data_IF_091193415589
#
_entry.id   IF_091193415589
#
_cell.length_a   1.000
_cell.length_b   1.000
_cell.length_c   1.000
_cell.angle_alpha   90.00
_cell.angle_beta   90.00
_cell.angle_gamma   90.00
#
_symmetry.space_group_name_H-M   'P 1'
#
loop_
_entity.id
_entity.type
_entity.pdbx_description
1 polymer ?
#
# COMPACT_ATOMS: atom_id res chain seq x y z
N UNK A 1 -6.55 -23.02 -18.03
CA UNK A 1 -6.65 -21.70 -16.86
C UNK A 1 -6.20 -20.22 -17.49
N UNK A 2 -7.11 -19.57 -17.24
CA UNK A 2 -7.86 -18.28 -17.64
C UNK A 2 -6.98 -17.19 -17.03
N UNK A 3 -6.87 -17.32 -15.72
CA UNK A 3 -6.21 -16.32 -14.97
C UNK A 3 -5.71 -16.93 -14.18
N UNK A 4 -3.96 -15.92 -13.91
CA UNK A 4 -2.87 -16.11 -12.94
C UNK A 4 -3.14 -15.24 -11.65
N UNK A 5 -2.79 -15.18 -10.75
CA UNK A 5 -2.28 -14.40 -9.52
C UNK A 5 -1.40 -14.71 -8.93
N UNK A 6 -0.43 -13.64 -8.78
CA UNK A 6 0.47 -13.81 -7.65
C UNK A 6 0.77 -12.97 -6.39
N UNK A 7 1.37 -13.22 -5.38
CA UNK A 7 1.12 -12.88 -4.40
C UNK A 7 1.66 -11.34 -4.04
N UNK A 8 2.69 -11.84 -4.38
CA UNK A 8 4.02 -11.11 -4.16
C UNK A 8 4.42 -10.74 -6.44
N UNK A 9 5.50 -9.52 -6.16
CA UNK A 9 5.92 -8.99 -7.20
C UNK A 9 7.22 -9.91 -7.73
N UNK A 10 8.11 -11.25 -6.62
CA UNK A 10 9.10 -11.82 -7.03
C UNK A 10 8.76 -12.91 -7.89
N UNK A 11 7.61 -13.50 -7.78
CA UNK A 11 7.12 -14.65 -8.65
C UNK A 11 6.49 -13.91 -10.27
N UNK A 12 6.72 -13.19 -10.55
CA UNK A 12 6.25 -12.06 -11.56
C UNK A 12 6.92 -12.76 -12.77
N UNK A 13 8.03 -12.46 -13.10
CA UNK A 13 9.18 -12.72 -13.96
C UNK A 13 9.06 -13.78 -14.74
N UNK A 14 8.81 -14.97 -13.30
CA UNK A 14 8.92 -16.60 -13.38
C UNK A 14 7.93 -16.49 -13.87
N UNK A 15 6.56 -16.28 -13.54
CA UNK A 15 5.03 -16.77 -13.94
C UNK A 15 5.43 -16.14 -15.30
N UNK A 16 5.60 -14.97 -15.90
CA UNK A 16 5.66 -14.22 -17.40
C UNK A 16 6.95 -15.44 -18.44
N UNK A 17 7.80 -15.64 -18.01
CA UNK A 17 8.77 -16.99 -18.83
C UNK A 17 8.02 -17.84 -18.83
N UNK A 18 7.14 -18.33 -18.15
CA UNK A 18 6.85 -19.58 -17.97
C UNK A 18 5.54 -19.64 -19.21
N UNK A 19 4.83 -18.79 -19.07
CA UNK A 19 3.51 -18.24 -19.84
C UNK A 19 4.00 -18.36 -21.31
N UNK A 20 5.19 -17.54 -21.11
CA UNK A 20 5.74 -17.28 -22.96
C UNK A 20 5.72 -18.33 -23.32
N UNK A 21 6.84 -19.37 -22.88
CA UNK A 21 6.94 -20.88 -23.13
C UNK A 21 6.04 -21.52 -23.90
N UNK A 22 5.25 -21.47 -23.15
CA UNK A 22 4.20 -22.01 -23.29
C UNK A 22 3.25 -21.67 -24.76
N UNK A 23 3.89 -20.57 -24.74
CA UNK A 23 2.75 -19.52 -26.36
C UNK A 23 1.65 -19.58 -25.63
N UNK A 24 1.22 -18.93 -24.65
CA UNK A 24 0.25 -18.53 -23.74
C UNK A 24 0.24 -17.03 -23.63
N UNK A 25 1.34 -16.45 -23.77
CA UNK A 25 0.98 -14.71 -23.73
C UNK A 25 -0.12 -14.21 -24.33
N UNK A 26 -0.47 -13.42 -23.58
CA UNK A 26 -1.89 -12.86 -23.78
C UNK A 26 -3.29 -13.25 -23.88
N UNK A 27 -3.39 -15.21 -23.57
CA UNK A 27 -4.40 -15.77 -23.22
C UNK A 27 -4.39 -16.08 -21.86
N UNK A 28 -3.72 -15.58 -21.12
CA UNK A 28 -3.99 -15.67 -19.45
C UNK A 28 -3.63 -14.38 -18.99
N UNK A 29 -4.66 -14.03 -18.17
CA UNK A 29 -4.54 -12.81 -17.58
C UNK A 29 -3.78 -12.76 -16.39
N UNK A 30 -3.23 -12.27 -15.56
CA UNK A 30 -2.61 -11.52 -14.63
C UNK A 30 -2.58 -11.02 -13.72
N UNK A 31 -2.63 -11.45 -12.74
CA UNK A 31 -3.07 -9.95 -11.70
C UNK A 31 -1.72 -10.27 -10.45
N UNK A 32 -2.08 -9.33 -9.79
CA UNK A 32 -1.09 -9.48 -8.28
C UNK A 32 -1.14 -8.95 -6.82
N UNK A 33 -0.61 -8.64 -5.58
CA UNK A 33 -0.43 -8.14 -4.97
C UNK A 33 0.88 -7.77 -4.72
N UNK A 34 1.13 -6.03 -3.40
CA UNK A 34 2.62 -6.38 -3.45
C UNK A 34 3.29 -5.90 -4.81
N UNK A 35 2.56 -4.83 -5.31
CA UNK A 35 3.13 -4.17 -6.43
C UNK A 35 4.70 -3.55 -6.32
N UNK A 36 6.07 -4.13 -6.82
CA UNK A 36 7.11 -3.24 -6.92
C UNK A 36 7.00 -2.28 -8.38
N UNK A 37 8.03 -1.54 -8.52
CA UNK A 37 8.62 -0.72 -9.51
C UNK A 37 8.61 -1.56 -11.40
N UNK A 38 8.97 -3.09 -11.11
CA UNK A 38 8.74 -3.56 -12.42
C UNK A 38 7.61 -4.06 -12.33
N UNK A 39 7.08 -4.35 -11.43
CA UNK A 39 5.12 -4.99 -11.72
C UNK A 39 5.03 -3.69 -12.00
N UNK A 40 4.98 -2.77 -11.84
CA UNK A 40 4.18 -1.25 -11.85
C UNK A 40 4.26 -1.59 -13.49
N UNK A 41 5.58 -1.35 -13.88
CA UNK A 41 5.85 -1.04 -15.55
C UNK A 41 5.05 -2.01 -16.38
N UNK A 42 4.84 -3.20 -16.05
CA UNK A 42 4.81 -4.69 -16.51
C UNK A 42 2.53 -4.02 -16.75
N UNK A 43 2.07 -3.37 -15.56
CA UNK A 43 0.54 -2.78 -15.42
C UNK A 43 0.82 -2.02 -16.08
N UNK A 44 1.53 -0.81 -16.50
CA UNK A 44 1.13 0.35 -17.56
C UNK A 44 1.43 -0.53 -18.65
N UNK A 45 2.27 -1.40 -18.90
CA UNK A 45 2.57 -2.06 -20.41
C UNK A 45 1.00 -2.83 -21.00
N UNK A 46 0.43 -3.27 -19.74
CA UNK A 46 -0.84 -4.07 -19.49
C UNK A 46 -0.47 -5.94 -20.04
N UNK A 47 0.88 -5.97 -19.50
CA UNK A 47 1.47 -7.60 -19.31
C UNK A 47 0.51 -7.94 -17.88
N UNK A 48 0.47 -7.10 -16.85
CA UNK A 48 -0.14 -6.99 -15.73
C UNK A 48 -1.67 -6.48 -15.81
N UNK A 49 -2.79 -7.14 -15.54
CA UNK A 49 -4.06 -6.44 -16.01
C UNK A 49 -4.29 -5.76 -14.64
N UNK A 50 -4.39 -5.63 -13.65
CA UNK A 50 -4.04 -5.37 -12.76
C UNK A 50 -3.79 -5.72 -10.97
N UNK A 51 -3.39 -4.85 -10.05
CA UNK A 51 -3.03 -5.24 -8.76
C UNK A 51 -3.87 -4.55 -7.94
N UNK A 52 -3.29 -5.43 -6.23
CA UNK A 52 -3.53 -4.39 -5.08
C UNK A 52 -2.07 -4.26 -4.42
N UNK A 53 -2.21 -3.12 -3.65
CA UNK A 53 -1.16 -2.51 -2.89
C UNK A 53 -1.64 -1.84 -1.60
N UNK A 54 -0.60 -0.85 -0.81
CA UNK A 54 -1.06 -0.54 -0.02
C UNK A 54 -0.67 -1.04 1.74
N UNK A 55 0.14 -2.51 1.99
CA UNK A 55 0.64 -3.16 2.60
C UNK A 55 1.47 -2.92 3.10
N UNK A 56 2.38 -1.68 2.26
CA UNK A 56 3.65 -0.91 3.20
C UNK A 56 2.81 -0.26 4.46
N UNK A 57 1.39 0.63 4.46
CA UNK A 57 1.49 1.47 5.56
C UNK A 57 0.84 1.07 6.82
N UNK A 58 0.86 -0.31 7.15
CA UNK A 58 1.08 -0.65 8.56
C UNK A 58 2.17 -0.72 9.27
N UNK A 59 3.17 -1.25 8.03
CA UNK A 59 4.56 -1.12 8.45
C UNK A 59 5.01 0.44 9.04
N UNK A 60 5.04 1.24 7.93
CA UNK A 60 5.08 2.41 8.73
C UNK A 60 4.63 3.24 9.38
N UNK A 61 3.27 2.73 9.73
CA UNK A 61 2.58 2.85 11.34
C UNK A 61 2.68 2.29 12.89
N UNK A 62 3.23 0.54 12.40
CA UNK A 62 3.70 0.14 13.56
C UNK A 62 5.07 0.76 14.50
N UNK A 63 5.75 1.49 14.38
CA UNK A 63 6.64 2.27 14.98
C UNK A 63 6.19 3.30 15.66
N UNK A 64 4.64 4.08 15.04
CA UNK A 64 4.34 5.12 16.09
C UNK A 64 3.26 4.67 16.96
N UNK A 65 2.48 3.61 16.99
CA UNK A 65 1.61 2.50 18.17
C UNK A 65 2.84 2.56 18.91
N UNK A 66 4.33 1.83 18.63
CA UNK A 66 5.07 1.26 19.55
C UNK A 66 5.23 2.43 20.12
N UNK A 67 5.65 3.86 19.96
CA UNK A 67 6.35 5.26 20.10
C UNK A 67 5.22 5.54 21.19
N UNK A 68 4.13 5.55 21.09
CA UNK A 68 2.86 6.02 21.82
C UNK A 68 2.75 4.77 22.89
N UNK A 69 2.86 4.00 23.06
CA UNK A 69 3.16 2.84 23.95
C UNK A 69 3.97 3.38 24.62
N UNK A 70 5.25 3.47 24.44
CA UNK A 70 6.32 3.43 25.28
C UNK A 70 6.59 4.96 25.89
N UNK A 71 5.12 5.70 25.54
CA UNK A 71 5.60 7.05 25.74
C UNK A 71 4.30 7.35 26.67
N UNK A 72 3.97 6.41 27.42
CA UNK A 72 2.58 6.12 28.48
C UNK A 72 1.37 6.49 27.63
N UNK A 73 0.79 6.43 26.41
CA UNK A 73 -0.10 6.36 25.95
C UNK A 73 -0.60 5.02 24.46
N UNK A 74 -0.75 4.50 25.43
CA UNK A 74 -1.14 2.97 24.23
C UNK A 74 -2.76 3.55 23.88
N UNK A 75 -2.67 3.36 22.41
CA UNK A 75 -3.59 3.39 21.61
C UNK A 75 -4.95 2.78 21.88
N UNK A 76 -5.73 1.89 22.22
CA UNK A 76 -6.69 1.25 22.56
C UNK A 76 -8.01 1.25 21.41
N UNK A 77 -8.87 -0.03 21.45
CA UNK A 77 -9.43 0.28 21.16
C UNK A 77 -11.12 0.47 22.03
N UNK A 78 -12.28 0.72 21.26
CA UNK A 78 -13.26 1.18 22.39
C UNK A 78 -13.60 0.61 23.25
N UNK A 79 -13.10 -0.82 23.44
CA UNK A 79 -13.15 -1.68 24.65
C UNK A 79 -11.77 -1.94 25.72
N UNK A 80 -10.89 -1.02 25.17
CA UNK A 80 -9.90 -0.93 25.95
C UNK A 80 -8.53 -1.86 25.51
N UNK A 81 -8.84 -2.51 24.54
CA UNK A 81 -7.48 -3.95 24.11
C UNK A 81 -6.98 -3.09 22.90
N UNK A 82 -6.00 -3.77 23.14
CA UNK A 82 -5.08 -3.48 21.82
C UNK A 82 -5.88 -3.04 20.57
N UNK A 83 -5.23 -2.23 19.52
CA UNK A 83 -5.97 -2.17 18.47
C UNK A 83 -5.76 -2.79 17.16
N UNK A 84 -7.11 -3.54 16.76
CA UNK A 84 -7.20 -4.50 15.77
C UNK A 84 -7.27 -3.24 14.43
N UNK A 85 -6.25 -2.77 13.13
CA UNK A 85 -6.49 -1.91 12.40
C UNK A 85 -6.37 -3.19 11.40
N UNK A 86 -7.55 -2.90 10.11
CA UNK A 86 -7.51 -3.55 9.10
C UNK A 86 -7.08 -2.23 7.91
N UNK A 87 -6.55 -2.92 7.04
CA UNK A 87 -5.98 -2.04 5.69
C UNK A 87 -6.71 -1.97 4.55
N UNK A 88 -7.18 -1.40 3.78
CA UNK A 88 -8.03 -1.21 2.21
C UNK A 88 -7.09 -1.04 1.49
N UNK A 89 -5.94 -2.07 1.25
CA UNK A 89 -5.69 -2.00 -0.27
C UNK A 89 -6.04 -1.11 -1.44
N UNK A 90 -4.72 -0.29 -2.08
CA UNK A 90 -5.35 0.09 -3.25
C UNK A 90 -5.69 -0.54 -4.55
N UNK A 91 -6.47 -0.37 -5.33
CA UNK A 91 -6.34 -1.26 -6.64
C UNK A 91 -5.78 -0.08 -8.17
N UNK A 92 -4.50 -0.84 -8.50
CA UNK A 92 -3.34 -0.54 -9.31
C UNK A 92 -4.02 -1.05 -10.51
N UNK A 93 -3.88 -0.37 -11.63
CA UNK A 93 -4.59 -0.72 -13.13
C UNK A 93 -4.11 0.23 -13.81
N UNK A 94 -4.24 0.01 -15.31
CA UNK A 94 -3.88 1.10 -16.70
C UNK A 94 -4.43 2.53 -16.10
N UNK A 95 -4.99 2.62 -15.14
CA UNK A 95 -5.66 4.17 -15.34
C UNK A 95 -4.75 4.79 -14.23
N UNK A 96 -4.43 4.28 -13.07
CA UNK A 96 -3.88 4.82 -12.53
C UNK A 96 -2.53 5.01 -11.99
N UNK A 97 -1.65 3.76 -12.14
CA UNK A 97 -0.62 3.12 -12.28
C UNK A 97 0.71 4.23 -12.16
N UNK A 98 1.11 4.96 -12.97
CA UNK A 98 1.56 6.36 -13.07
C UNK A 98 1.71 7.57 -11.45
N UNK A 99 0.25 7.54 -11.10
CA UNK A 99 0.19 7.99 -9.99
C UNK A 99 0.78 7.17 -8.90
N UNK A 100 0.40 5.81 -8.76
CA UNK A 100 0.91 4.54 -7.79
C UNK A 100 2.50 5.07 -7.50
N UNK A 101 3.07 5.01 -9.00
CA UNK A 101 4.51 4.83 -9.35
C UNK A 101 5.08 6.32 -8.64
N UNK A 102 4.46 7.31 -8.48
CA UNK A 102 4.78 8.82 -8.12
C UNK A 102 4.80 8.69 -6.40
N UNK A 103 4.55 7.65 -5.91
CA UNK A 103 4.45 7.31 -4.49
C UNK A 103 5.26 6.04 -3.95
N UNK A 104 4.88 5.27 -4.59
CA UNK A 104 5.13 4.00 -4.14
C UNK A 104 6.67 3.27 -4.26
N UNK A 105 6.90 3.95 -5.71
CA UNK A 105 8.43 3.05 -6.64
C UNK A 105 8.78 4.54 -6.69
N UNK A 106 9.25 5.56 -6.50
CA UNK A 106 9.93 6.54 -6.75
C UNK A 106 11.07 6.50 -5.58
N UNK A 107 11.98 6.44 -5.34
CA UNK A 107 13.34 6.71 -4.65
C UNK A 107 13.14 7.82 -3.69
N UNK A 108 13.48 7.50 -2.37
CA UNK A 108 13.28 8.67 -1.27
C UNK A 108 11.75 9.30 -1.08
N UNK A 109 10.57 9.20 -1.61
CA UNK A 109 9.39 8.85 -1.26
C UNK A 109 8.96 8.32 -0.24
N UNK A 110 8.15 8.66 0.73
CA UNK A 110 7.56 8.07 2.02
C UNK A 110 6.01 8.39 1.67
N UNK A 111 5.05 7.34 1.33
CA UNK A 111 3.83 7.15 1.23
C UNK A 111 3.19 7.68 1.86
N UNK A 112 3.35 7.89 3.78
CA UNK A 112 2.98 8.86 4.33
C UNK A 112 3.64 9.84 4.87
N UNK A 113 3.63 11.21 4.86
CA UNK A 113 4.26 12.39 4.68
C UNK A 113 4.89 11.75 6.20
N UNK A 114 5.61 13.08 6.26
CA UNK A 114 6.18 13.60 8.12
C UNK A 114 4.88 14.07 9.07
N UNK A 115 3.97 14.59 8.53
CA UNK A 115 2.67 15.22 9.27
C UNK A 115 1.87 14.40 9.07
N UNK A 116 1.74 13.45 8.24
CA UNK A 116 0.44 12.52 8.36
C UNK A 116 0.44 11.34 9.89
N UNK A 117 2.36 11.23 9.94
CA UNK A 117 2.66 10.22 11.02
C UNK A 117 3.13 10.96 12.12
N UNK A 118 3.53 12.65 12.35
CA UNK A 118 3.19 13.41 13.58
C UNK A 118 1.76 12.93 13.66
N UNK A 119 0.96 13.28 13.47
CA UNK A 119 -0.23 13.51 13.47
C UNK A 119 -0.59 12.23 14.32
N UNK A 120 -0.04 11.07 14.12
CA UNK A 120 -0.58 9.93 14.75
C UNK A 120 0.18 9.62 16.19
N UNK A 121 1.20 10.54 16.18
CA UNK A 121 2.40 10.35 17.19
C UNK A 121 1.52 11.29 18.90
N UNK A 122 1.74 10.52 19.76
CA UNK A 122 1.47 11.80 21.01
C UNK A 122 2.06 12.69 21.14
N UNK A 123 3.18 12.65 21.34
CA UNK A 123 4.25 13.35 21.10
C UNK A 123 4.38 14.82 20.62
N UNK A 124 3.23 14.81 19.04
CA UNK A 124 3.03 15.85 18.42
C UNK A 124 1.15 16.24 18.59
N UNK A 125 0.82 15.05 18.95
CA UNK A 125 -0.85 15.26 18.76
C UNK A 125 -1.04 14.65 20.08
N UNK A 126 -1.17 14.96 21.52
CA UNK A 126 -1.68 14.88 22.62
C UNK A 126 -3.34 14.17 22.69
N UNK A 127 -4.04 14.47 21.21
CA UNK A 127 -5.61 13.86 21.32
C UNK A 127 -5.76 12.79 20.26
N UNK A 128 -4.25 11.99 19.99
CA UNK A 128 -4.31 11.05 18.77
C UNK A 128 -5.37 9.92 19.84
N UNK A 129 -5.85 9.58 18.94
CA UNK A 129 -6.83 8.22 19.40
C UNK A 129 -7.34 6.78 18.55
N UNK A 130 -7.44 6.17 18.90
CA UNK A 130 -7.67 4.85 17.88
C UNK A 130 -8.58 5.20 16.53
N UNK A 131 -9.22 5.83 16.57
CA UNK A 131 -10.03 6.59 15.47
C UNK A 131 -9.07 6.94 14.58
N UNK A 132 -8.12 8.05 14.84
CA UNK A 132 -7.24 8.40 13.56
C UNK A 132 -6.51 7.72 13.42
N UNK A 133 -6.13 6.20 13.72
CA UNK A 133 -5.38 4.91 12.33
C UNK A 133 -6.36 4.28 11.74
N UNK A 134 -7.64 3.85 12.58
CA UNK A 134 -8.62 3.40 11.68
C UNK A 134 -8.96 4.59 10.21
N UNK A 135 -8.73 5.94 10.65
CA UNK A 135 -9.04 6.57 9.68
C UNK A 135 -8.27 6.61 8.02
N UNK A 136 -6.95 7.05 8.55
CA UNK A 136 -5.72 6.65 8.06
C UNK A 136 -5.64 5.56 7.38
N UNK A 137 -5.86 3.94 8.04
CA UNK A 137 -5.71 2.73 6.94
C UNK A 137 -7.06 2.27 6.50
N UNK A 138 -8.21 2.40 6.84
CA UNK A 138 -9.48 2.55 6.17
C UNK A 138 -9.94 2.94 5.15
N UNK A 139 -9.35 4.57 5.45
CA UNK A 139 -9.64 5.62 4.52
C UNK A 139 -9.20 6.16 3.36
N UNK A 140 -7.88 6.05 3.74
CA UNK A 140 -7.18 6.80 2.84
C UNK A 140 -7.06 5.70 1.41
N UNK A 141 -6.84 7.20 0.52
CA UNK A 141 -6.95 6.74 -0.98
C UNK A 141 -5.51 7.25 -2.04
N UNK A 142 -5.50 7.07 -2.96
CA UNK A 142 -4.22 7.07 -3.71
C UNK A 142 -3.98 8.53 -3.88
N UNK A 143 -5.15 9.25 -4.04
CA UNK A 143 -5.66 10.60 -4.42
C UNK A 143 -5.26 11.26 -2.96
N UNK A 144 -5.77 11.15 -1.62
CA UNK A 144 -4.93 11.77 -0.74
C UNK A 144 -3.87 11.84 -0.34
N UNK A 145 -3.03 10.52 -0.75
CA UNK A 145 -1.62 10.64 -1.01
C UNK A 145 -1.30 11.68 -1.63
N UNK A 146 -1.28 11.38 -2.86
CA UNK A 146 -1.17 12.76 -3.86
C UNK A 146 -0.95 13.83 -3.47
N UNK A 147 -2.35 14.40 -3.02
CA UNK A 147 -2.22 15.26 -2.52
C UNK A 147 -1.91 15.83 -1.04
N UNK A 148 -1.81 15.17 -0.18
CA UNK A 148 -0.48 15.00 0.57
C UNK A 148 0.82 15.26 0.07
N UNK A 149 1.43 14.92 -0.63
CA UNK A 149 2.63 15.09 -1.47
C UNK A 149 2.66 16.10 -2.47
N UNK A 150 1.36 16.93 -2.63
CA UNK A 150 1.60 18.25 -3.65
C UNK A 150 1.81 17.63 -4.97
N UNK A 151 1.63 16.80 -5.29
CA UNK A 151 1.11 16.08 -6.74
C UNK A 151 0.36 15.95 -7.67
N UNK A 152 -1.15 16.15 -7.01
CA UNK A 152 -2.08 16.59 -7.85
C UNK A 152 -2.58 17.70 -7.28
#
# INVERSE_FOLDING_TARGET
>A
VDCLYAMVGDYIPGALSAIDKLGLKGKIKVYMSCIDKTSAEYIKEGIIQAGNDGIVLPALIAPTLLQNYLDGHPILDENGKPPHLQVHPFKVDKDNVDDYMKIFTTDGVQPLTDDMLKNLCYRYNPDVTYKDFTELLEGVTLDDLLNAHGLK
#
